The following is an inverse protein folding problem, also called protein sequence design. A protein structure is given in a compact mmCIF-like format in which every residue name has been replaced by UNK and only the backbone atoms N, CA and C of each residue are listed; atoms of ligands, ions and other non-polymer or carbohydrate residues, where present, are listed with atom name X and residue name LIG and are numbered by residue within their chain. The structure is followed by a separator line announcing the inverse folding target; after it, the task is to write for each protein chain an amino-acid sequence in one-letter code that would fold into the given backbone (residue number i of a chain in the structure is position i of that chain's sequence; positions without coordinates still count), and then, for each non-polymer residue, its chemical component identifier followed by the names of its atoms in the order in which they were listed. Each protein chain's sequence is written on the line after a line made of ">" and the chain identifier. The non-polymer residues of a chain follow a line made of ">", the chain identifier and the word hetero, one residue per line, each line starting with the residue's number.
data_IF_485425299468
#
_entry.id   IF_485425299468
#
_cell.length_a   1.000
_cell.length_b   1.000
_cell.length_c   1.000
_cell.angle_alpha   90.00
_cell.angle_beta   90.00
_cell.angle_gamma   90.00
#
_symmetry.space_group_name_H-M   'P 1'
#
loop_
_entity.id
_entity.type
_entity.pdbx_description
1 polymer ?
#
# COMPACT_ATOMS: atom_id res chain seq x y z
N UNK A 1 11.39 11.18 7.60
CA UNK A 1 11.39 9.30 6.90
C UNK A 1 11.64 9.80 5.73
N UNK A 2 12.16 9.35 4.18
CA UNK A 2 12.26 8.99 3.24
C UNK A 2 11.49 8.19 2.68
N UNK A 3 10.61 8.34 2.08
CA UNK A 3 9.59 7.50 1.11
C UNK A 3 10.46 6.90 0.02
N UNK A 4 10.83 5.61 -0.09
CA UNK A 4 11.59 4.60 -0.79
C UNK A 4 11.80 4.95 -2.34
N UNK A 5 10.55 5.10 -3.51
CA UNK A 5 10.59 5.33 -4.15
C UNK A 5 9.93 7.16 -4.65
N UNK A 6 10.68 8.10 -4.11
CA UNK A 6 10.57 9.51 -4.07
C UNK A 6 9.06 9.89 -4.38
N UNK A 7 9.51 10.86 -4.87
CA UNK A 7 7.60 11.97 -5.07
C UNK A 7 7.81 13.05 -6.75
N UNK A 8 8.49 12.01 -7.66
CA UNK A 8 8.85 12.97 -9.02
C UNK A 8 7.51 12.43 -9.39
N UNK A 9 7.04 13.19 -10.61
CA UNK A 9 6.09 12.94 -11.27
C UNK A 9 5.88 11.71 -12.10
N UNK A 10 6.97 10.95 -12.14
CA UNK A 10 6.74 9.69 -13.04
C UNK A 10 6.15 8.57 -11.54
N UNK A 11 6.53 8.90 -10.52
CA UNK A 11 5.82 8.53 -9.24
C UNK A 11 4.31 8.98 -9.00
N UNK A 12 4.30 9.68 -8.98
CA UNK A 12 2.94 10.16 -8.80
C UNK A 12 1.74 9.77 -9.66
N UNK A 13 2.53 9.28 -11.32
CA UNK A 13 1.74 8.93 -12.06
C UNK A 13 1.74 7.08 -11.97
N UNK A 14 2.82 6.53 -11.58
CA UNK A 14 2.68 5.07 -10.90
C UNK A 14 1.40 4.65 -9.75
N UNK A 15 1.62 5.64 -8.89
CA UNK A 15 0.70 5.57 -7.70
C UNK A 15 -0.94 5.82 -8.04
N UNK A 16 -1.53 6.54 -9.59
CA UNK A 16 -2.51 7.05 -9.85
C UNK A 16 -2.41 5.43 -10.55
N UNK A 17 -2.12 5.08 -11.70
CA UNK A 17 -2.20 3.17 -12.76
C UNK A 17 -2.38 2.47 -11.29
N UNK A 18 -1.54 2.60 -10.63
CA UNK A 18 -1.85 1.43 -9.82
C UNK A 18 -3.04 1.30 -8.59
N UNK A 19 -3.70 2.73 -8.10
CA UNK A 19 -4.94 2.82 -7.48
C UNK A 19 -6.33 2.02 -8.52
N UNK A 20 -5.91 2.76 -10.22
CA UNK A 20 -6.77 2.70 -11.12
C UNK A 20 -7.02 0.41 -11.27
N UNK A 21 -5.87 -0.14 -11.05
CA UNK A 21 -5.65 -1.36 -11.29
C UNK A 21 -6.41 -2.33 -9.90
N UNK A 22 -6.74 -1.61 -9.05
CA UNK A 22 -6.79 -2.66 -8.06
C UNK A 22 -8.08 -1.95 -7.48
N UNK A 23 -9.19 -1.11 -7.92
CA UNK A 23 -10.05 -0.17 -7.32
C UNK A 23 -11.07 -1.34 -7.04
N UNK A 24 -11.44 -2.60 -7.77
CA UNK A 24 -12.48 -4.03 -7.02
C UNK A 24 -11.86 -4.24 -5.54
N UNK A 25 -10.66 -3.98 -5.34
CA UNK A 25 -10.10 -4.69 -4.31
C UNK A 25 -10.20 -3.74 -3.47
N UNK A 26 -9.55 -2.04 -3.44
CA UNK A 26 -9.68 -1.45 -2.67
C UNK A 26 -11.27 -0.33 -2.22
N UNK A 27 -12.59 -0.84 -2.70
CA UNK A 27 -13.54 -0.13 -2.48
C UNK A 27 -14.09 -1.61 -2.05
N UNK A 28 -13.34 -2.96 -1.91
CA UNK A 28 -14.49 -4.33 -1.64
C UNK A 28 -14.71 -3.85 0.13
N UNK A 29 -14.13 -3.35 0.52
CA UNK A 29 -14.43 -3.51 2.33
C UNK A 29 -14.81 -2.31 2.76
N UNK A 30 -15.14 -1.34 1.95
CA UNK A 30 -15.27 -0.10 2.70
C UNK A 30 -16.81 0.00 3.02
N UNK A 31 -17.80 0.29 3.95
CA UNK A 31 -18.72 0.90 3.86
C UNK A 31 -19.21 2.16 4.38
N UNK A 32 -18.93 3.26 4.22
CA UNK A 32 -19.39 4.44 4.18
C UNK A 32 -20.86 5.22 4.27
N UNK A 33 -21.59 5.45 5.12
CA UNK A 33 -22.78 6.07 5.32
C UNK A 33 -23.01 7.19 4.59
N UNK A 34 -23.82 8.36 4.43
CA UNK A 34 -24.21 9.35 3.81
C UNK A 34 -23.67 10.13 5.06
N UNK A 35 -22.53 11.51 4.74
CA UNK A 35 -22.37 12.02 5.77
C UNK A 35 -21.29 11.85 6.60
N UNK A 36 -20.66 10.51 6.61
CA UNK A 36 -19.65 9.96 7.54
C UNK A 36 -18.57 10.21 6.78
N UNK A 37 -17.61 10.79 7.93
CA UNK A 37 -15.94 11.05 7.60
C UNK A 37 -15.41 9.73 7.30
N UNK A 38 -14.06 10.50 6.45
CA UNK A 38 -13.05 9.19 6.40
C UNK A 38 -12.24 10.43 6.12
N UNK A 39 -10.88 9.07 7.28
CA UNK A 39 -9.64 10.17 7.13
C UNK A 39 -8.80 9.18 6.21
N UNK A 40 -8.50 9.29 5.13
CA UNK A 40 -6.57 8.83 4.26
C UNK A 40 -5.25 9.10 5.01
N UNK A 41 -4.87 8.37 5.29
CA UNK A 41 -3.61 8.67 6.52
C UNK A 41 -2.12 7.86 5.08
N UNK A 42 -1.20 9.24 4.64
CA UNK A 42 -0.31 8.72 3.92
C UNK A 42 -1.23 8.58 2.42
N UNK A 43 -1.98 9.88 1.82
CA UNK A 43 -2.86 10.04 0.72
C UNK A 43 -1.98 10.02 -0.48
N UNK A 44 -0.87 10.23 -0.07
CA UNK A 44 -0.09 10.50 -2.17
C UNK A 44 -0.70 11.29 -2.50
N UNK A 45 -0.80 11.10 -4.16
CA UNK A 45 -1.65 11.92 -4.97
C UNK A 45 -2.90 11.74 -4.85
N UNK A 46 -3.90 11.56 -3.92
CA UNK A 46 -5.19 11.32 -3.67
C UNK A 46 -5.83 10.05 -4.37
N UNK A 47 -5.10 9.17 -5.20
CA UNK A 47 -5.97 8.68 -6.23
C UNK A 47 -6.50 7.45 -5.76
N UNK A 48 -7.03 6.48 -4.33
CA UNK A 48 -7.53 5.88 -3.74
C UNK A 48 -8.98 6.86 -2.88
N UNK A 49 -8.69 8.20 -2.47
CA UNK A 49 -9.17 9.46 -2.34
C UNK A 49 -10.48 9.03 -3.50
N UNK A 50 -9.59 9.56 -4.68
CA UNK A 50 -10.74 9.43 -5.94
C UNK A 50 -11.67 8.55 -5.93
N UNK A 51 -11.22 7.19 -5.85
CA UNK A 51 -12.14 6.49 -6.06
C UNK A 51 -13.50 6.21 -5.09
N UNK A 52 -12.74 6.19 -3.62
CA UNK A 52 -14.01 6.52 -2.68
C UNK A 52 -14.50 7.79 -3.24
N UNK A 53 -14.30 8.74 -3.00
CA UNK A 53 -15.26 9.98 -3.70
C UNK A 53 -16.04 9.72 -4.44
N UNK A 54 -16.18 8.86 -5.77
CA UNK A 54 -17.06 8.57 -7.07
C UNK A 54 -17.86 7.35 -6.28
N UNK A 55 -17.34 6.19 -5.40
CA UNK A 55 -18.54 5.37 -4.75
C UNK A 55 -18.97 5.74 -3.84
N UNK A 56 -19.01 7.00 -2.94
CA UNK A 56 -19.20 7.62 -1.91
C UNK A 56 -19.68 8.88 -2.03
N UNK A 57 -20.20 9.71 -2.92
CA UNK A 57 -20.13 11.24 -3.06
C UNK A 57 -20.78 12.04 -1.89
N UNK A 58 -21.69 11.13 -1.15
CA UNK A 58 -21.68 11.99 -0.03
C UNK A 58 -20.80 12.06 1.48
N UNK A 59 -19.99 10.98 1.40
CA UNK A 59 -19.00 11.02 2.54
C UNK A 59 -18.03 12.29 2.62
N UNK A 60 -17.22 12.97 3.58
CA UNK A 60 -16.60 13.84 4.16
C UNK A 60 -15.57 13.05 3.93
N UNK A 61 -14.38 13.71 2.78
CA UNK A 61 -12.76 12.62 2.61
C UNK A 61 -12.27 13.54 2.86
N UNK A 62 -10.76 13.17 3.67
CA UNK A 62 -9.91 14.13 4.25
C UNK A 62 -8.64 13.16 3.59
N UNK A 63 -7.55 13.98 3.42
CA UNK A 63 -6.47 13.33 3.33
C UNK A 63 -5.16 14.08 3.75
N UNK A 64 -4.23 13.53 4.37
CA UNK A 64 -3.16 13.66 5.09
C UNK A 64 -1.99 13.35 4.21
N UNK A 65 -0.76 13.66 4.11
CA UNK A 65 0.20 12.91 3.56
C UNK A 65 1.73 14.25 4.10
N UNK A 66 2.73 13.15 4.23
CA UNK A 66 3.89 13.87 4.92
C UNK A 66 4.52 14.59 3.78
N UNK A 67 4.62 14.66 2.80
CA UNK A 67 5.00 15.25 1.73
C UNK A 67 3.86 16.43 0.82
N UNK A 68 4.61 17.65 0.97
CA UNK A 68 4.15 18.87 0.15
C UNK A 68 3.97 18.48 -0.87
N UNK A 69 4.68 17.50 -1.90
CA UNK A 69 4.53 17.63 -3.32
C UNK A 69 3.64 16.39 -3.39
N UNK A 70 3.08 15.55 -2.71
CA UNK A 70 2.11 14.47 -3.06
C UNK A 70 0.90 15.33 -2.66
N UNK A 71 1.01 16.23 -1.98
CA UNK A 71 -0.35 16.38 -1.78
C UNK A 71 -1.02 17.71 -2.15
N UNK A 72 0.51 18.34 -2.90
CA UNK A 72 0.22 19.61 -4.56
C UNK A 72 -0.28 18.51 -5.48
N UNK A 73 0.33 17.35 -5.67
CA UNK A 73 0.10 16.31 -6.65
C UNK A 73 -1.71 16.09 -6.25
N UNK A 74 -2.05 15.78 -5.11
CA UNK A 74 -3.71 14.96 -5.12
C UNK A 74 -4.23 16.15 -5.50
N UNK A 75 -4.26 17.72 -5.30
CA UNK A 75 -4.51 18.91 -5.77
C UNK A 75 -5.42 18.75 -6.98
N UNK A 76 -3.99 18.57 -7.60
CA UNK A 76 -4.04 18.81 -8.97
C UNK A 76 -4.99 17.43 -9.55
N UNK A 77 -4.45 16.29 -9.04
CA UNK A 77 -5.57 14.98 -9.86
C UNK A 77 -6.94 14.87 -9.29
N UNK A 78 -7.07 15.05 -8.06
CA UNK A 78 -8.60 15.46 -8.23
C UNK A 78 -9.15 16.62 -8.17
N UNK A 79 -8.96 17.77 -8.78
CA UNK A 79 -9.36 19.24 -9.35
C UNK A 79 -9.44 18.70 -10.80
N UNK A 80 -8.66 17.77 -11.27
CA UNK A 80 -8.83 17.56 -12.66
C UNK A 80 -10.33 16.84 -13.43
N UNK A 81 -10.21 16.26 -11.79
CA UNK A 81 -11.60 14.84 -12.08
C UNK A 81 -12.41 15.58 -11.74
N UNK A 82 -12.96 16.95 -11.11
CA UNK A 82 -13.96 17.37 -10.67
C UNK A 82 -13.99 17.53 -9.28
N UNK A 83 -13.49 16.26 -8.91
CA UNK A 83 -13.55 16.16 -6.79
C UNK A 83 -13.27 17.53 -6.19
N UNK A 84 -13.97 18.38 -6.22
CA UNK A 84 -13.51 19.04 -5.33
C UNK A 84 -14.17 19.08 -3.79
N UNK A 85 -13.50 19.70 -2.79
CA UNK A 85 -14.60 19.49 -1.15
C UNK A 85 -13.88 18.63 -0.49
N UNK A 86 -12.85 17.85 -1.07
CA UNK A 86 -11.58 17.03 -0.37
C UNK A 86 -11.10 17.72 0.40
N UNK A 87 -10.84 17.53 1.47
CA UNK A 87 -10.18 18.10 2.63
C UNK A 87 -8.32 17.34 2.66
N UNK A 88 -7.47 18.63 2.10
CA UNK A 88 -5.85 17.58 1.45
C UNK A 88 -4.82 18.55 2.76
N UNK A 89 -4.10 17.84 3.44
CA UNK A 89 -3.22 18.37 4.63
C UNK A 89 -1.73 17.60 4.46
N UNK A 90 -1.11 18.89 4.35
CA UNK A 90 0.83 18.59 4.80
C UNK A 90 1.09 18.10 6.38
N UNK A 91 1.43 16.87 6.27
CA UNK A 91 1.69 16.57 8.20
C UNK A 91 1.93 15.21 8.13
N UNK A 92 2.44 14.73 9.56
CA UNK A 92 3.12 13.65 10.33
C UNK A 92 1.50 12.81 10.47
N UNK A 93 1.20 11.47 9.73
CA UNK A 93 0.41 10.51 10.67
C UNK A 93 0.30 10.41 12.06
N UNK A 94 1.63 10.80 12.91
CA UNK A 94 2.06 10.21 13.87
C UNK A 94 1.87 11.47 15.16
N UNK A 95 1.34 12.37 14.37
CA UNK A 95 1.03 13.72 14.63
C UNK A 95 -0.25 14.54 14.32
N UNK A 96 -1.45 13.70 14.05
CA UNK A 96 -2.83 14.32 13.84
C UNK A 96 -3.30 15.53 13.78
N UNK A 97 -3.60 16.54 12.84
CA UNK A 97 -4.15 17.81 13.39
C UNK A 97 -5.66 18.00 13.95
N UNK A 98 -6.13 16.97 13.88
CA UNK A 98 -7.78 17.18 14.03
C UNK A 98 -7.69 16.28 15.76
N UNK A 99 -9.43 17.04 16.40
CA UNK A 99 -9.57 16.25 17.69
C UNK A 99 -9.92 15.03 17.66
N UNK A 100 -9.80 14.46 19.19
CA UNK A 100 -10.26 12.98 19.44
C UNK A 100 -11.59 12.86 18.54
N UNK A 101 -12.25 11.79 17.99
CA UNK A 101 -13.44 11.28 17.51
C UNK A 101 -13.83 12.27 16.19
N UNK A 102 -13.06 12.74 15.63
CA UNK A 102 -13.17 13.55 14.58
C UNK A 102 -13.94 12.64 13.02
N UNK A 103 -13.48 11.24 12.86
CA UNK A 103 -13.47 10.23 12.02
C UNK A 103 -14.72 8.95 12.32
N UNK A 104 -15.45 8.74 11.85
CA UNK A 104 -15.98 7.34 11.24
C UNK A 104 -15.10 6.53 10.72
N UNK A 105 -13.99 6.93 10.34
CA UNK A 105 -13.06 5.98 9.15
C UNK A 105 -12.08 6.49 9.50
N UNK A 106 -11.13 5.39 8.84
CA UNK A 106 -9.43 5.97 8.64
C UNK A 106 -9.19 4.66 8.17
N UNK A 107 -8.34 5.06 7.20
CA UNK A 107 -7.63 3.84 6.05
C UNK A 107 -6.46 4.43 6.05
N UNK A 108 -5.72 3.33 5.31
CA UNK A 108 -4.40 3.19 5.33
C UNK A 108 -3.98 2.36 4.49
N UNK A 109 -3.19 3.03 3.29
CA UNK A 109 -3.40 1.83 2.19
C UNK A 109 -1.63 1.88 1.49
N UNK A 110 -0.80 0.64 1.60
CA UNK A 110 0.44 1.02 1.18
C UNK A 110 1.74 1.64 2.40
N UNK A 111 0.95 2.11 3.42
CA UNK A 111 1.78 3.24 4.72
C UNK A 111 2.64 2.49 5.33
N UNK A 112 1.72 1.34 5.96
CA UNK A 112 3.02 0.61 7.42
C UNK A 112 3.91 0.48 6.86
N UNK A 113 4.10 -0.54 5.64
CA UNK A 113 5.25 -0.65 5.12
C UNK A 113 6.42 0.18 4.74
N UNK A 114 5.95 1.39 5.03
CA UNK A 114 6.83 2.34 5.05
C UNK A 114 7.53 3.18 6.63
N UNK A 115 6.60 2.73 7.76
CA UNK A 115 6.49 3.76 8.70
C UNK A 115 7.99 3.52 9.23
N UNK A 116 8.89 3.91 10.47
CA UNK A 116 9.58 3.55 11.32
C UNK A 116 8.93 2.94 12.21
N UNK A 117 7.81 3.36 13.14
CA UNK A 117 6.97 3.77 14.22
C UNK A 117 5.65 3.61 13.78
N UNK A 118 5.08 2.32 13.33
CA UNK A 118 3.74 2.37 12.72
C UNK A 118 2.85 2.02 13.95
N UNK A 119 2.97 1.60 15.03
CA UNK A 119 2.15 1.85 16.74
C UNK A 119 2.22 3.49 16.78
N UNK A 120 2.92 4.60 16.44
CA UNK A 120 2.74 6.36 16.80
C UNK A 120 1.40 6.43 16.04
N UNK A 121 1.36 5.91 14.50
CA UNK A 121 0.43 6.33 13.77
C UNK A 121 -0.60 5.94 14.06
N UNK A 122 -0.78 4.21 14.12
CA UNK A 122 -1.84 3.46 14.91
C UNK A 122 -2.76 4.23 15.83
N UNK A 123 -1.54 4.73 17.31
CA UNK A 123 -2.21 5.00 18.53
C UNK A 123 -3.54 6.63 17.66
N UNK A 124 -2.75 7.04 16.88
CA UNK A 124 -3.35 8.95 16.31
C UNK A 124 -4.34 8.21 15.80
N UNK A 125 -4.28 7.25 15.03
CA UNK A 125 -5.78 6.63 14.28
C UNK A 125 -6.49 6.51 15.28
N UNK A 126 -6.14 5.50 16.27
CA UNK A 126 -7.27 5.50 17.34
C UNK A 126 -7.76 6.53 17.61
N UNK A 127 -6.75 7.37 18.06
CA UNK A 127 -7.54 9.03 19.12
C UNK A 127 -8.24 9.23 18.25
N UNK A 128 -8.15 9.71 16.88
CA UNK A 128 -8.94 10.51 16.00
C UNK A 128 -10.37 9.73 15.61
N UNK A 129 -10.49 8.66 15.67
CA UNK A 129 -11.85 7.82 15.43
C UNK A 129 -12.26 8.06 16.57
N UNK A 130 -13.78 7.90 15.99
CA UNK A 130 -15.19 7.73 17.40
C UNK A 130 -15.25 6.71 17.70
N UNK A 131 -15.87 6.37 18.77
CA UNK A 131 -16.28 5.58 19.42
C UNK A 131 -16.92 4.47 18.49
N UNK A 132 -16.71 3.22 18.36
CA UNK A 132 -17.45 2.28 17.62
C UNK A 132 -17.00 2.33 15.65
N UNK A 133 -15.45 3.93 15.37
CA UNK A 133 -15.06 4.31 14.54
C UNK A 133 -14.68 2.87 13.82
N UNK A 134 -14.10 2.51 12.68
CA UNK A 134 -12.88 1.70 11.94
C UNK A 134 -12.02 2.22 10.90
N UNK A 135 -10.86 1.51 11.51
CA UNK A 135 -9.64 1.89 10.62
C UNK A 135 -9.50 1.00 9.56
N UNK A 136 -9.21 0.94 8.34
CA UNK A 136 -8.99 -0.05 7.32
C UNK A 136 -7.36 -0.26 6.84
N UNK A 137 -7.08 -1.02 6.82
CA UNK A 137 -5.51 -1.07 6.31
C UNK A 137 -5.50 -2.25 5.09
N UNK A 138 -4.51 -1.74 4.05
CA UNK A 138 -4.00 -2.56 3.24
C UNK A 138 -2.27 -2.24 3.05
N UNK A 139 -2.16 -3.79 3.23
CA UNK A 139 -0.51 -4.09 3.00
C UNK A 139 -0.17 -5.33 2.21
N UNK A 140 1.06 -5.38 1.57
CA UNK A 140 1.56 -6.34 0.54
C UNK A 140 2.35 -7.46 1.96
N UNK A 141 2.93 -8.37 1.48
CA UNK A 141 3.84 -9.09 1.53
C UNK A 141 4.70 -9.74 0.27
N UNK A 142 5.73 -8.59 0.16
CA UNK A 142 7.05 -8.89 -0.95
C UNK A 142 7.32 -10.37 -0.76
N UNK A 143 7.44 -10.70 0.32
CA UNK A 143 7.99 -11.79 0.86
C UNK A 143 7.25 -13.58 -0.05
N UNK A 144 6.16 -13.13 -0.07
CA UNK A 144 5.26 -14.39 -0.96
C UNK A 144 5.17 -14.09 -2.09
N UNK A 145 5.93 -13.10 -2.81
CA UNK A 145 6.15 -13.38 -4.37
C UNK A 145 6.65 -14.80 -5.07
N UNK A 146 6.30 -15.51 -5.40
CA UNK A 146 6.21 -16.56 -6.40
C UNK A 146 5.95 -16.27 -7.96
N UNK A 147 6.91 -17.00 -8.60
CA UNK A 147 7.11 -17.26 -9.85
C UNK A 147 7.34 -18.68 -10.16
N UNK A 148 6.71 -18.74 -11.69
CA UNK A 148 6.21 -20.05 -12.22
C UNK A 148 7.44 -20.31 -13.66
N UNK A 149 7.69 -21.58 -14.16
CA UNK A 149 8.44 -22.31 -13.47
C UNK A 149 9.39 -21.64 -12.43
N UNK A 150 10.20 -22.26 -11.48
CA UNK A 150 10.69 -21.62 -10.74
C UNK A 150 12.14 -21.39 -11.45
N UNK A 151 12.57 -19.81 -11.49
CA UNK A 151 13.65 -19.68 -11.72
C UNK A 151 14.80 -18.65 -10.90
N UNK A 152 16.06 -19.46 -10.80
CA UNK A 152 16.60 -19.40 -9.26
C UNK A 152 17.47 -17.86 -9.52
N UNK A 153 17.65 -16.92 -11.22
CA UNK A 153 17.66 -15.41 -11.13
C UNK A 153 16.62 -15.09 -10.59
N UNK A 154 15.56 -15.40 -11.34
CA UNK A 154 14.92 -14.68 -10.29
C UNK A 154 14.51 -14.44 -9.15
N UNK A 155 14.52 -15.44 -8.45
CA UNK A 155 14.73 -15.63 -7.28
C UNK A 155 16.10 -14.59 -6.44
N UNK A 156 16.75 -15.08 -6.72
CA UNK A 156 18.28 -14.03 -6.41
C UNK A 156 17.61 -12.53 -6.58
N UNK A 157 17.07 -11.99 -7.91
CA UNK A 157 16.35 -10.37 -7.31
C UNK A 157 15.31 -10.38 -6.89
N UNK A 158 14.51 -11.26 -6.23
CA UNK A 158 13.45 -10.89 -5.31
C UNK A 158 13.67 -11.04 -3.91
N UNK A 159 14.56 -12.32 -3.64
CA UNK A 159 14.93 -11.92 -2.14
C UNK A 159 16.74 -10.45 -1.91
N UNK A 160 16.96 -10.37 -2.74
CA UNK A 160 17.50 -8.79 -3.01
C UNK A 160 16.62 -7.92 -3.18
N UNK A 161 15.64 -7.77 -3.42
CA UNK A 161 14.34 -6.53 -3.34
C UNK A 161 13.98 -6.57 -1.84
N UNK A 162 13.75 -7.96 -1.35
CA UNK A 162 13.00 -7.53 0.03
C UNK A 162 14.22 -7.42 0.91
N UNK A 163 15.16 -7.91 0.54
CA UNK A 163 16.24 -7.44 1.36
C UNK A 163 16.76 -5.71 1.79
N UNK A 164 16.37 -5.59 -0.05
CA UNK A 164 16.58 -4.26 0.04
C UNK A 164 15.70 -2.91 1.23
N UNK A 165 14.32 -3.79 0.58
CA UNK A 165 13.17 -2.76 1.37
C UNK A 165 13.06 -3.21 2.59
N UNK A 166 13.67 -4.11 3.47
CA UNK A 166 13.67 -4.31 4.84
C UNK A 166 14.87 -3.22 5.38
N UNK A 167 15.49 -2.58 4.79
CA UNK A 167 16.79 -1.59 5.10
C UNK A 167 15.83 -0.22 5.64
N UNK A 168 14.47 0.06 4.49
CA UNK A 168 14.03 1.41 4.70
C UNK A 168 12.44 1.24 5.67
N UNK A 169 12.17 -0.08 5.20
CA UNK A 169 10.73 -0.18 5.69
C UNK A 169 10.89 -1.95 5.83
N UNK A 170 9.63 -2.20 5.75
CA UNK A 170 8.92 -3.40 5.78
C UNK A 170 7.94 -4.09 5.22
N UNK A 171 9.33 -5.27 4.22
CA UNK A 171 8.67 -5.60 2.99
C UNK A 171 7.29 -7.22 3.60
N UNK A 172 7.38 -7.55 4.71
CA UNK A 172 6.08 -8.14 5.42
C UNK A 172 5.04 -7.32 6.20
N UNK A 173 4.90 -6.14 5.70
CA UNK A 173 3.69 -5.60 6.54
C UNK A 173 2.57 -5.95 6.87
N UNK A 174 2.38 -6.71 5.66
CA UNK A 174 0.62 -7.45 5.16
C UNK A 174 0.88 -8.72 6.52
N UNK A 175 1.60 -9.77 6.88
CA UNK A 175 1.06 -10.35 8.47
C UNK A 175 1.11 -9.64 9.24
N UNK A 176 2.13 -8.60 9.62
CA UNK A 176 1.73 -8.16 10.75
C UNK A 176 0.70 -6.77 11.10
N UNK A 177 -0.45 -6.68 9.83
CA UNK A 177 -1.44 -6.26 10.34
C UNK A 177 -2.07 -6.14 11.96
N UNK A 178 -2.59 -7.57 12.01
CA UNK A 178 -3.10 -8.13 13.12
C UNK A 178 -2.67 -7.97 14.11
N UNK A 179 -1.48 -8.31 14.84
CA UNK A 179 -0.98 -7.86 15.94
C UNK A 179 -0.51 -6.31 15.80
N UNK A 180 -0.74 -5.80 15.00
CA UNK A 180 -0.49 -4.00 15.36
C UNK A 180 -1.62 -3.85 15.33
N UNK A 181 -2.76 -3.49 15.24
CA UNK A 181 -3.54 -3.40 15.42
C UNK A 181 -4.31 -3.65 16.71
N UNK A 182 -3.77 -5.09 17.20
CA UNK A 182 -4.49 -5.54 18.49
C UNK A 182 -3.78 -5.01 19.78
N UNK A 183 -2.12 -4.46 19.52
CA UNK A 183 -1.35 -3.96 20.27
C UNK A 183 -1.38 -2.27 20.03
N UNK A 184 -2.21 -1.64 19.34
CA UNK A 184 -2.50 0.05 19.67
C UNK A 184 -3.73 0.06 20.22
N UNK A 185 -4.47 -1.32 20.50
CA UNK A 185 -5.66 -1.23 21.46
C UNK A 185 -6.95 -1.20 20.18
N UNK A 186 -7.11 -1.82 19.25
CA UNK A 186 -7.99 -1.57 18.39
C UNK A 186 -8.49 -3.59 18.38
N UNK A 187 -10.13 -3.73 19.01
CA UNK A 187 -11.01 -4.49 19.16
C UNK A 187 -11.63 -4.99 17.74
N UNK A 188 -12.05 -6.03 17.53
CA UNK A 188 -13.14 -7.04 16.30
C UNK A 188 -11.89 -7.07 15.41
N UNK A 189 -10.93 -7.42 15.63
CA UNK A 189 -9.39 -7.00 14.84
C UNK A 189 -10.01 -8.32 13.84
N UNK A 190 -10.32 -7.69 12.93
CA UNK A 190 -10.21 -8.81 11.11
C UNK A 190 -9.00 -8.77 10.67
N UNK A 191 -8.45 -10.03 9.89
CA UNK A 191 -7.02 -10.16 8.89
C UNK A 191 -7.67 -10.93 7.94
N UNK A 192 -8.05 -10.57 6.53
CA UNK A 192 -8.23 -11.29 5.55
C UNK A 192 -7.07 -11.09 4.16
N UNK A 193 -6.50 -12.24 4.07
CA UNK A 193 -5.44 -12.47 2.54
C UNK A 193 -5.83 -12.78 1.42
N UNK A 194 -5.82 -11.94 0.44
CA UNK A 194 -6.19 -11.43 -0.77
C UNK A 194 -4.96 -11.67 -1.59
N UNK A 195 -4.78 -13.54 -2.30
CA UNK A 195 -4.39 -13.87 -3.04
C UNK A 195 -4.23 -12.96 -4.83
N UNK A 196 -3.62 -12.63 -5.34
CA UNK A 196 -2.76 -12.37 -6.68
C UNK A 196 -2.17 -13.30 -7.82
N UNK A 197 -3.14 -13.68 -8.65
CA UNK A 197 -2.39 -14.80 -9.60
C UNK A 197 -2.48 -14.77 -11.06
N UNK A 198 -1.84 -14.41 -11.40
CA UNK A 198 -1.70 -14.26 -13.03
C UNK A 198 -1.15 -15.73 -13.28
N UNK A 199 -1.38 -15.96 -14.54
CA UNK A 199 -0.89 -17.53 -15.49
C UNK A 199 -1.16 -17.63 -17.04
N UNK A 200 -0.26 -17.58 -17.94
CA UNK A 200 0.01 -18.46 -19.41
C UNK A 200 -0.60 -19.60 -19.53
N UNK A 201 -1.72 -19.97 -20.55
CA UNK A 201 -1.84 -19.04 -21.54
C UNK A 201 -3.02 -17.85 -21.25
N UNK A 202 -3.74 -18.24 -20.18
CA UNK A 202 -5.29 -17.35 -20.16
C UNK A 202 -5.44 -16.20 -19.68
N UNK A 203 -3.94 -15.82 -19.09
CA UNK A 203 -3.60 -14.41 -18.48
C UNK A 203 -2.36 -13.54 -18.69
N UNK A 204 -1.69 -14.10 -19.53
CA UNK A 204 -0.42 -13.31 -20.42
C UNK A 204 -0.51 -12.19 -20.34
N UNK A 205 -1.45 -11.46 -20.43
CA UNK A 205 -1.42 -9.45 -20.69
C UNK A 205 -1.66 -9.70 -19.11
N UNK A 206 -2.68 -9.57 -18.26
CA UNK A 206 -2.80 -9.50 -16.67
C UNK A 206 -0.98 -9.75 -16.29
N UNK A 207 -0.16 -11.00 -16.41
CA UNK A 207 0.90 -11.42 -15.78
C UNK A 207 2.13 -10.33 -16.44
N UNK A 208 1.96 -9.81 -17.81
CA UNK A 208 2.74 -8.99 -18.40
C UNK A 208 2.74 -7.60 -17.62
N UNK A 209 1.60 -7.31 -17.48
CA UNK A 209 1.03 -6.14 -16.73
C UNK A 209 1.36 -5.94 -15.09
N UNK A 210 0.89 -6.61 -14.70
CA UNK A 210 1.80 -6.94 -13.10
C UNK A 210 3.42 -7.42 -13.07
N UNK A 211 3.85 -8.02 -14.18
CA UNK A 211 5.70 -7.66 -13.95
C UNK A 211 6.09 -6.61 -14.21
N UNK A 212 5.43 -5.91 -15.46
CA UNK A 212 5.66 -4.26 -15.56
C UNK A 212 5.45 -3.87 -14.38
N UNK A 213 4.39 -3.16 -13.37
CA UNK A 213 4.00 -3.10 -12.65
C UNK A 213 5.14 -2.92 -11.50
N UNK A 214 5.28 -4.33 -11.59
CA UNK A 214 6.57 -4.69 -9.88
C UNK A 214 7.83 -4.02 -10.70
N UNK A 215 8.25 -4.23 -11.87
CA UNK A 215 9.47 -3.74 -12.79
C UNK A 215 9.42 -2.14 -12.34
N UNK A 216 9.02 -1.73 -12.48
CA UNK A 216 9.08 -0.27 -12.02
C UNK A 216 9.46 0.84 -10.62
N UNK A 217 9.20 -0.25 -9.91
CA UNK A 217 9.86 0.07 -8.71
C UNK A 217 10.84 -1.22 -8.54
N UNK A 218 11.36 -1.67 -8.74
CA UNK A 218 12.26 -2.72 -8.88
C UNK A 218 13.87 -1.86 -9.86
N UNK A 219 13.13 -1.60 -10.94
CA UNK A 219 14.11 -1.39 -11.79
C UNK A 219 15.50 -0.05 -11.55
N UNK A 220 14.57 0.95 -10.52
CA UNK A 220 15.29 2.00 -10.40
C UNK A 220 16.51 1.71 -9.21
N UNK A 221 16.39 1.10 -8.39
CA UNK A 221 16.85 0.01 -7.81
C UNK A 221 18.45 -0.75 -7.39
N UNK A 222 18.27 -1.31 -9.20
CA UNK A 222 18.42 -2.66 -9.77
C UNK A 222 20.10 -2.40 -9.14
N UNK A 223 21.03 -0.77 -9.36
CA UNK A 223 22.20 -0.79 -9.35
C UNK A 223 22.25 -0.88 -7.71
N UNK A 224 21.83 -0.49 -6.55
CA UNK A 224 22.08 -0.32 -5.29
C UNK A 224 21.76 -2.66 -5.08
N UNK A 225 21.03 -2.79 -5.46
CA UNK A 225 20.68 -4.43 -5.36
C UNK A 225 21.97 -5.19 -5.91
N UNK A 226 22.62 -4.53 -7.38
CA UNK A 226 23.92 -5.82 -7.32
C UNK A 226 24.66 -5.15 -6.63
N UNK A 227 24.86 -3.96 -5.84
CA UNK A 227 26.11 -3.37 -5.54
C UNK A 227 25.83 -4.21 -3.61
N UNK A 228 25.09 -4.06 -3.12
CA UNK A 228 24.27 -4.95 -2.03
C UNK A 228 24.96 -6.23 -2.23
N UNK A 229 25.16 -7.08 -3.53
CA UNK A 229 25.38 -8.49 -3.61
C UNK A 229 27.05 -8.80 -2.78
N UNK A 230 26.64 -10.11 -2.14
CA UNK A 230 28.12 -10.36 -1.93
C UNK A 230 29.11 -10.83 -2.54
N UNK A 231 29.28 -11.16 -3.58
CA UNK A 231 29.92 -11.43 -4.43
C UNK A 231 29.56 -10.94 -6.04
N UNK A 232 30.74 -10.95 -6.79
CA UNK A 232 30.15 -10.44 -8.56
C UNK A 232 28.98 -11.34 -9.27
N UNK A 233 29.54 -13.20 -8.42
CA UNK A 233 28.27 -13.54 -9.19
C UNK A 233 27.09 -13.31 -9.01
N UNK A 234 26.63 -13.07 -7.85
CA UNK A 234 25.55 -12.73 -7.55
C UNK A 234 24.63 -11.82 -7.79
N UNK A 235 25.59 -10.32 -7.91
CA UNK A 235 24.93 -9.32 -8.49
C UNK A 235 24.81 -9.38 -10.15
N UNK A 236 25.86 -10.53 -10.64
CA UNK A 236 25.09 -11.12 -12.33
C UNK A 236 24.02 -11.72 -12.62
N UNK A 237 23.70 -12.69 -11.28
CA UNK A 237 22.32 -13.16 -11.06
C UNK A 237 21.21 -12.49 -11.08
N UNK A 238 21.11 -11.52 -10.32
CA UNK A 238 20.24 -10.66 -9.74
C UNK A 238 20.16 -9.31 -10.97
N UNK A 239 21.30 -9.26 -12.07
CA UNK A 239 20.92 -8.81 -13.46
C UNK A 239 20.49 -9.59 -14.23
N UNK A 240 20.79 -10.82 -14.09
CA UNK A 240 19.94 -11.84 -15.27
C UNK A 240 18.74 -12.37 -14.69
N UNK A 241 17.90 -11.79 -13.26
CA UNK A 241 16.59 -12.18 -13.14
C UNK A 241 15.90 -11.04 -13.39
N UNK A 242 16.29 -10.16 -13.27
CA UNK A 242 15.58 -8.76 -13.94
C UNK A 242 14.99 -8.58 -15.32
N UNK A 243 16.01 -9.15 -15.85
CA UNK A 243 15.76 -9.47 -17.38
C UNK A 243 14.78 -10.93 -17.50
N UNK A 244 14.87 -11.89 -17.00
CA UNK A 244 13.86 -12.94 -16.98
C UNK A 244 12.98 -12.36 -16.65
N UNK A 245 12.81 -11.80 -15.13
CA UNK A 245 11.33 -11.59 -14.86
C UNK A 245 10.32 -10.76 -16.10
N UNK A 246 11.30 -9.49 -16.45
CA UNK A 246 10.48 -8.73 -17.48
C UNK A 246 10.13 -10.09 -18.98
N UNK A 247 10.77 -11.20 -19.21
CA UNK A 247 10.04 -11.98 -19.96
C UNK A 247 9.21 -13.17 -19.46
N UNK A 248 8.56 -12.72 -18.63
CA UNK A 248 8.32 -14.37 -17.73
C UNK A 248 6.67 -14.34 -18.51
N UNK A 249 6.28 -13.46 -18.89
CA UNK A 249 4.80 -13.29 -19.74
C UNK A 249 4.76 -13.88 -21.15
N UNK A 250 6.51 -14.22 -21.53
CA UNK A 250 6.54 -14.99 -22.89
C UNK A 250 6.89 -16.06 -22.32
N UNK A 251 6.44 -16.75 -21.84
CA UNK A 251 6.75 -18.45 -21.40
C UNK A 251 5.13 -19.19 -21.34
N UNK A 252 5.06 -20.26 -22.30
CA UNK A 252 3.64 -20.62 -22.46
C UNK A 252 2.90 -21.12 -21.07
N UNK A 253 3.82 -21.29 -19.79
CA UNK A 253 3.77 -21.66 -18.84
C UNK A 253 4.06 -20.78 -17.39
N UNK A 254 4.35 -19.49 -17.84
CA UNK A 254 4.40 -18.48 -16.65
C UNK A 254 3.43 -18.15 -15.87
N UNK A 255 4.04 -17.89 -14.79
CA UNK A 255 2.95 -17.56 -13.66
C UNK A 255 3.63 -16.97 -12.52
N UNK A 256 3.00 -16.02 -12.06
CA UNK A 256 2.85 -14.91 -10.73
C UNK A 256 1.73 -15.21 -9.44
N UNK A 257 2.57 -15.39 -8.37
CA UNK A 257 1.49 -15.26 -7.25
C UNK A 257 2.62 -14.05 -6.03
N UNK A 258 1.20 -13.09 -5.41
CA UNK A 258 1.50 -12.57 -4.15
C UNK A 258 0.31 -12.59 -3.29
N UNK A 259 0.44 -12.55 -2.29
CA UNK A 259 -0.40 -12.15 -0.95
C UNK A 259 -0.30 -10.54 -0.94
N UNK A 260 -1.72 -10.27 -0.49
CA UNK A 260 -2.23 -9.20 -0.02
C UNK A 260 -2.83 -9.21 0.84
N UNK A 261 -3.06 -8.69 2.13
CA UNK A 261 -3.88 -8.38 3.65
C UNK A 261 -4.59 -7.11 3.51
N UNK A 262 -5.82 -7.17 4.49
CA UNK A 262 -7.02 -6.39 4.66
C UNK A 262 -7.10 -6.46 6.08
N UNK A 263 -6.48 -5.16 6.41
CA UNK A 263 -6.60 -5.27 8.39
C UNK A 263 -8.01 -4.39 8.40
N UNK A 264 -8.78 -4.86 9.31
CA UNK A 264 -10.16 -3.93 10.07
C UNK A 264 -9.97 -4.11 11.89
N UNK A 265 -9.98 -2.95 12.44
CA UNK A 265 -9.99 -3.11 13.87
C UNK A 265 -11.19 -1.61 14.22
N UNK A 266 -11.66 -2.12 15.33
CA UNK A 266 -12.84 -1.03 15.34
C UNK A 266 -12.00 -0.38 16.86
N UNK A 267 -12.56 0.60 17.11
CA UNK A 267 -12.44 1.54 18.38
C UNK A 267 -13.45 1.30 19.17
N UNK A 268 -12.67 0.76 20.71
CA UNK A 268 -13.77 0.43 21.43
C UNK A 268 -14.73 1.43 21.99
N UNK A 269 -15.78 1.17 22.58
CA UNK A 269 -16.86 1.84 22.92
C UNK A 269 -16.63 2.58 23.92
N UNK A 270 -16.74 3.74 24.39
CA UNK A 270 -16.40 4.30 25.93
C UNK A 270 -17.24 3.65 26.50
N UNK A 271 -16.46 3.33 27.41
CA UNK A 271 -17.04 2.23 28.95
C UNK A 271 -16.97 0.96 28.76
N UNK A 272 -16.63 0.29 27.94
CA UNK A 272 -15.77 -1.52 27.52
C UNK A 272 -14.36 -1.18 28.37
N UNK A 273 -14.41 -1.86 29.40
CA UNK A 273 -13.52 -2.71 29.85
C UNK A 273 -12.92 -3.69 28.99
N UNK A 274 -11.71 -3.37 28.38
CA UNK A 274 -10.61 -4.67 27.86
C UNK A 274 -11.05 -5.72 28.64
N UNK A 275 -10.86 -7.11 28.00
CA UNK A 275 -11.26 -8.25 28.69
C UNK A 275 -9.96 -8.93 28.97
#
# INVERSE_FOLDING_TARGET
>A
MTYIHGTSAREQRRLIDQAERLDELLASNLELHPGERLLEIGCGVGAVLAQIARAHPEAQLCGIDISPEQIAGARRHLNAQGLSGIELVVGDGAALPWPDGSFERVRLVWVIEHLADPQAVLAEALRVLRPGGSIHLTETDYGSLRVSPPDAAIAALLSAFVAHFNRHGNAHAGPALGPLLAQAGFTEVAVTMVGIHHWCPDQCQQLHDFCSYLLEFITPELQALEQAAATAAEAALIRQGHRRFAGLATHSDGAISISRYQGRGVKPAAGGTLP
#
